data_IF_802480501384
#
_entry.id   IF_802480501384
#
_cell.length_a   1.000
_cell.length_b   1.000
_cell.length_c   1.000
_cell.angle_alpha   90.00
_cell.angle_beta   90.00
_cell.angle_gamma   90.00
#
_symmetry.space_group_name_H-M   'P 1'
#
loop_
_entity.id
_entity.type
_entity.pdbx_description
1 polymer ?
#
# COMPACT_ATOMS: atom_id res chain seq x y z
N UNK A 1 11.67 1.82 -7.35
CA UNK A 1 11.89 1.14 -6.01
C UNK A 1 10.81 1.41 -5.07
N UNK A 2 10.99 1.41 -3.75
CA UNK A 2 9.52 1.38 -2.81
C UNK A 2 10.29 2.05 -1.29
N UNK A 3 9.35 3.17 -0.71
CA UNK A 3 10.02 3.30 0.44
C UNK A 3 9.04 3.27 1.51
N UNK A 4 8.85 3.26 2.84
CA UNK A 4 8.39 3.38 3.81
C UNK A 4 7.88 4.60 3.98
N UNK A 5 7.11 4.36 5.05
CA UNK A 5 6.62 6.24 5.65
C UNK A 5 7.69 7.37 6.46
N UNK A 6 8.63 6.38 6.41
CA UNK A 6 9.89 7.44 7.10
C UNK A 6 11.61 7.29 5.75
N UNK A 7 11.06 6.92 4.30
CA UNK A 7 11.46 7.30 3.16
C UNK A 7 12.80 6.36 3.28
N UNK A 8 12.51 4.92 4.02
CA UNK A 8 13.37 4.19 4.18
C UNK A 8 13.02 3.44 2.77
N UNK A 9 14.33 2.53 2.41
CA UNK A 9 14.31 1.79 1.09
C UNK A 9 13.27 0.24 1.70
N UNK A 10 12.09 -0.45 0.99
CA UNK A 10 11.66 -1.29 0.79
C UNK A 10 11.62 -2.27 -0.57
N UNK A 11 12.45 -3.49 0.44
CA UNK A 11 12.45 -4.50 -0.99
C UNK A 11 11.47 -4.88 -1.67
N UNK A 12 10.80 -4.70 -3.33
CA UNK A 12 10.02 -5.16 -3.61
C UNK A 12 9.53 -6.91 -3.54
N UNK A 13 9.25 -7.24 -2.59
CA UNK A 13 8.67 -8.64 -2.28
C UNK A 13 7.58 -8.31 -1.26
N UNK A 14 6.53 -9.23 -1.61
CA UNK A 14 4.92 -9.30 -0.86
C UNK A 14 5.19 -9.50 0.82
N UNK A 15 6.18 -10.04 1.18
CA UNK A 15 6.56 -10.31 2.54
C UNK A 15 7.21 -9.03 3.41
N UNK A 16 8.25 -8.38 2.11
CA UNK A 16 8.85 -7.37 2.89
C UNK A 16 7.55 -6.38 2.82
N UNK A 17 7.00 -5.87 2.20
CA UNK A 17 5.61 -4.68 2.28
C UNK A 17 5.25 -5.52 3.20
N UNK A 18 4.41 -6.41 3.22
CA UNK A 18 3.26 -6.84 4.32
C UNK A 18 3.82 -6.96 5.98
N UNK A 19 5.58 -6.90 6.04
CA UNK A 19 5.66 -7.28 6.99
C UNK A 19 5.70 -5.09 7.73
N UNK A 20 6.21 -4.91 6.59
CA UNK A 20 6.27 -2.60 6.61
C UNK A 20 4.81 -2.73 7.11
N UNK A 21 3.68 -3.39 6.42
CA UNK A 21 2.77 -2.72 6.44
C UNK A 21 1.67 -3.05 7.78
N UNK A 22 2.23 -4.27 8.64
CA UNK A 22 1.60 -4.85 10.17
C UNK A 22 2.57 -4.56 11.03
N UNK A 23 3.90 -4.26 11.14
CA UNK A 23 4.84 -4.27 11.75
C UNK A 23 5.92 -2.77 11.70
N UNK A 24 5.56 -2.52 10.43
CA UNK A 24 7.24 -1.29 10.22
C UNK A 24 5.94 0.42 10.47
N UNK A 25 5.98 1.12 8.95
CA UNK A 25 5.22 2.19 9.20
C UNK A 25 4.20 2.33 8.88
N UNK A 26 3.08 1.11 8.91
CA UNK A 26 1.71 1.11 7.87
C UNK A 26 1.48 1.38 6.76
N UNK A 27 2.83 2.06 5.73
CA UNK A 27 2.57 2.29 4.72
C UNK A 27 3.74 2.08 3.82
N UNK A 28 3.66 2.30 2.69
CA UNK A 28 4.67 2.03 1.65
C UNK A 28 4.18 3.09 0.07
N UNK A 29 5.22 3.37 -0.26
CA UNK A 29 5.17 4.06 -1.63
C UNK A 29 6.17 3.82 -2.55
N UNK A 30 5.30 3.43 -3.91
CA UNK A 30 5.95 3.23 -5.00
C UNK A 30 5.87 4.64 -6.00
N UNK A 31 6.89 4.19 -6.80
CA UNK A 31 6.69 5.28 -8.00
C UNK A 31 4.61 4.94 -9.09
N UNK A 32 4.30 5.91 -8.66
CA UNK A 32 3.02 5.90 -9.12
C UNK A 32 1.71 5.73 -8.38
N UNK A 33 1.81 4.61 -7.37
CA UNK A 33 0.80 4.15 -6.31
C UNK A 33 1.96 4.24 -4.50
N UNK A 34 0.74 4.40 -3.39
CA UNK A 34 1.11 3.82 -2.64
C UNK A 34 -0.09 2.56 -1.79
N UNK A 35 0.43 1.75 -0.89
CA UNK A 35 -0.19 0.96 0.21
C UNK A 35 0.03 1.27 1.36
N UNK A 36 -1.19 1.31 2.12
CA UNK A 36 -1.26 1.34 3.64
C UNK A 36 -2.07 0.95 4.67
N UNK A 37 -2.13 0.71 6.03
CA UNK A 37 -3.30 0.33 6.86
C UNK A 37 -4.12 1.49 6.90
N UNK A 38 -5.41 1.05 7.11
CA UNK A 38 -5.87 2.21 7.25
C UNK A 38 -6.79 1.09 8.76
N UNK A 39 -7.01 1.83 9.73
CA UNK A 39 -7.62 1.07 11.57
C UNK A 39 -9.04 2.09 10.86
N UNK A 40 -10.19 1.13 11.04
CA UNK A 40 -11.77 1.61 10.67
C UNK A 40 -12.14 1.81 12.19
N UNK A 41 -11.52 0.55 13.11
CA UNK A 41 -12.15 0.50 14.51
C UNK A 41 -11.30 -0.16 15.23
N UNK A 42 -11.75 -0.60 16.54
CA UNK A 42 -10.44 -1.31 17.67
C UNK A 42 -10.32 -2.07 16.83
N UNK A 43 -11.15 -3.02 16.57
CA UNK A 43 -10.99 -4.28 16.05
C UNK A 43 -10.96 -4.67 14.69
N UNK A 44 -10.95 -3.56 13.05
CA UNK A 44 -11.14 -3.82 12.26
C UNK A 44 -9.68 -3.14 11.10
N UNK A 45 -9.09 -3.67 10.65
CA UNK A 45 -8.18 -2.81 9.37
C UNK A 45 -8.51 -3.70 7.89
N UNK A 46 -8.36 -2.45 7.38
CA UNK A 46 -7.92 -2.63 5.98
C UNK A 46 -6.49 -2.29 5.37
N UNK A 47 -6.51 -2.81 4.12
CA UNK A 47 -4.90 -2.09 3.47
C UNK A 47 -6.10 -1.10 2.41
N UNK A 48 -5.81 0.15 2.05
CA UNK A 48 -6.03 0.68 1.08
C UNK A 48 -4.79 1.03 0.37
N UNK A 49 -5.28 1.01 -1.39
CA UNK A 49 -4.13 1.08 -2.11
C UNK A 49 -4.74 2.34 -3.14
N UNK A 50 -3.86 3.28 -3.07
CA UNK A 50 -4.11 4.84 -3.65
C UNK A 50 -2.88 4.61 -5.11
N UNK A 51 -3.63 5.31 -6.15
CA UNK A 51 -2.69 5.17 -7.32
C UNK A 51 -2.63 6.63 -7.20
N UNK A 52 -1.01 7.35 -7.97
CA UNK A 52 -1.02 8.91 -7.54
C UNK A 52 -1.71 9.06 -8.59
N UNK A 53 -2.13 10.49 -8.40
CA UNK A 53 -2.88 11.80 -9.65
C UNK A 53 -1.97 11.60 -10.54
N UNK A 54 -2.57 11.16 -11.93
CA UNK A 54 -1.50 12.33 -13.36
C UNK A 54 -2.99 12.96 -13.65
N UNK A 55 -2.24 13.96 -14.05
CA UNK A 55 -2.55 15.33 -14.34
C UNK A 55 -3.81 15.86 -15.39
N UNK A 56 -4.54 13.88 -15.99
CA UNK A 56 -5.63 14.77 -16.12
C UNK A 56 -6.57 13.19 -15.75
N UNK A 57 -6.11 12.54 -14.60
CA UNK A 57 -7.11 11.33 -13.66
C UNK A 57 -7.08 11.73 -12.59
N UNK A 58 -8.07 11.57 -11.59
CA UNK A 58 -8.54 11.46 -10.31
C UNK A 58 -8.13 10.57 -9.61
N UNK A 59 -7.10 10.62 -8.02
CA UNK A 59 -6.32 9.84 -7.65
C UNK A 59 -7.26 8.49 -7.33
N UNK A 60 -7.34 7.08 -8.23
CA UNK A 60 -8.15 6.24 -8.05
C UNK A 60 -7.69 5.23 -6.28
N UNK A 61 -8.79 4.58 -5.85
CA UNK A 61 -8.61 4.51 -4.28
C UNK A 61 -9.49 3.12 -4.70
N UNK A 62 -8.49 1.83 -3.83
CA UNK A 62 -9.22 0.57 -3.48
C UNK A 62 -8.52 0.20 -1.97
N UNK A 63 -9.66 -0.05 -1.68
CA UNK A 63 -10.01 -0.84 -0.53
C UNK A 63 -10.05 -2.45 -0.25
N UNK A 64 -9.69 -3.20 0.68
CA UNK A 64 -9.35 -4.61 0.82
C UNK A 64 -8.90 -4.89 1.84
N UNK A 65 -10.18 -5.66 2.48
CA UNK A 65 -10.30 -6.34 3.79
C UNK A 65 -8.80 -6.93 4.21
N UNK A 66 -8.00 -6.68 6.03
CA UNK A 66 -7.19 -6.77 6.33
C UNK A 66 -6.55 -8.63 6.35
N UNK A 67 -7.33 -9.40 5.45
CA UNK A 67 -7.54 -10.85 4.58
C UNK A 67 -6.82 -10.50 3.69
N UNK A 68 -7.12 -9.28 2.74
CA UNK A 68 -6.97 -9.77 1.37
C UNK A 68 -5.68 -9.21 1.33
N UNK A 69 -4.40 -9.46 1.83
CA UNK A 69 -3.41 -8.78 1.52
C UNK A 69 -2.59 -9.07 0.03
N UNK A 70 -3.05 -10.47 0.06
CA UNK A 70 -2.50 -10.47 -1.94
C UNK A 70 -3.03 -9.75 -2.88
N UNK A 71 -4.56 -9.60 -2.80
CA UNK A 71 -5.37 -8.31 -3.54
C UNK A 71 -4.51 -7.43 -3.41
N UNK A 72 -4.82 -6.79 -2.70
CA UNK A 72 -4.10 -5.27 -2.34
C UNK A 72 -2.62 -5.34 -2.56
N UNK A 73 -1.86 -6.46 -2.82
CA UNK A 73 -0.54 -6.23 -2.91
C UNK A 73 -0.45 -6.82 -4.68
N UNK A 74 -1.26 -7.15 -4.95
CA UNK A 74 -1.65 -7.71 -6.91
C UNK A 74 -1.82 -6.34 -7.18
N UNK A 75 -2.96 -5.47 -6.85
CA UNK A 75 -3.23 -3.97 -6.91
C UNK A 75 -2.62 -3.07 -7.41
N UNK A 76 -1.76 -3.07 -5.87
CA UNK A 76 -0.29 -1.99 -5.66
C UNK A 76 0.50 -2.35 -6.85
N UNK A 77 1.05 -3.51 -6.85
CA UNK A 77 1.91 -3.67 -8.48
C UNK A 77 1.74 -3.46 -10.08
N UNK A 78 0.64 -3.68 -9.72
CA UNK A 78 -0.41 -3.22 -11.50
C UNK A 78 -0.07 -1.50 -11.40
N UNK A 79 -0.93 -0.76 -10.39
CA UNK A 79 -0.07 0.51 -10.52
C UNK A 79 1.28 1.32 -9.98
N UNK A 80 2.41 0.45 -9.33
CA UNK A 80 3.78 0.21 -9.50
C UNK A 80 4.73 0.62 -10.35
N UNK A 81 4.96 1.49 -10.73
CA UNK A 81 5.87 1.28 -12.44
C UNK A 81 7.19 0.57 -12.03
#
# INVERSE_FOLDING_TARGET
>A
MMFNGDGLEVPKSPFAVEKELLNGTGSVMGDGAAIYVEHLNVSENQFVVVKSPVKDNPPETVRFPSHQFNDAWQKFTEWVK
#
